data_IF_534838792175
#
_entry.id   IF_534838792175
#
_cell.length_a   1.000
_cell.length_b   1.000
_cell.length_c   1.000
_cell.angle_alpha   90.00
_cell.angle_beta   90.00
_cell.angle_gamma   90.00
#
_symmetry.space_group_name_H-M   'P 1'
#
loop_
_entity.id
_entity.type
_entity.pdbx_description
1 polymer ?
#
# COMPACT_ATOMS: atom_id res chain seq x y z
N UNK A 1 6.62 30.56 3.08
CA UNK A 1 6.39 30.25 4.78
C UNK A 1 5.72 28.61 4.26
N UNK A 2 6.66 27.80 4.34
CA UNK A 2 6.90 26.18 3.93
C UNK A 2 5.48 25.37 4.65
N UNK A 3 4.51 24.87 4.46
CA UNK A 3 2.86 24.44 5.37
C UNK A 3 3.97 23.45 5.13
N UNK A 4 4.61 22.66 6.32
CA UNK A 4 4.65 20.94 6.63
C UNK A 4 3.46 20.11 6.15
N UNK A 5 3.72 18.89 5.61
CA UNK A 5 2.49 17.88 5.45
C UNK A 5 2.40 17.54 6.53
N UNK A 6 1.11 17.77 7.40
CA UNK A 6 0.25 16.59 7.94
C UNK A 6 1.03 16.01 8.86
N UNK A 7 2.02 15.98 9.93
CA UNK A 7 2.01 14.97 10.98
C UNK A 7 1.25 14.93 12.06
N UNK A 8 -0.14 15.27 12.20
CA UNK A 8 -1.52 15.71 12.59
C UNK A 8 -2.40 14.59 12.68
N UNK A 9 -1.95 14.05 11.13
CA UNK A 9 -3.50 12.98 11.14
C UNK A 9 -2.79 11.60 11.17
N UNK A 10 -2.07 11.79 11.44
CA UNK A 10 -0.34 10.44 11.65
C UNK A 10 -0.90 9.63 13.16
N UNK A 11 -0.73 10.61 14.17
CA UNK A 11 -1.10 10.23 15.75
C UNK A 11 -2.52 9.78 15.88
N UNK A 12 -3.60 10.70 14.87
CA UNK A 12 -4.65 10.50 14.99
C UNK A 12 -5.01 8.82 14.47
N UNK A 13 -4.49 8.04 13.77
CA UNK A 13 -4.78 7.11 13.14
C UNK A 13 -4.36 5.69 14.38
N UNK A 14 -2.90 5.83 14.95
CA UNK A 14 -2.65 5.09 16.15
C UNK A 14 -3.23 5.02 17.15
N UNK A 15 -3.57 6.14 17.53
CA UNK A 15 -4.55 5.94 19.04
C UNK A 15 -6.31 5.89 18.18
N UNK A 16 -6.95 5.33 17.18
CA UNK A 16 -7.51 4.70 16.62
C UNK A 16 -7.32 3.06 16.51
N UNK A 17 -6.83 2.72 17.04
CA UNK A 17 -6.05 1.08 16.69
C UNK A 17 -5.93 0.08 18.22
N UNK A 18 -6.02 1.49 19.48
CA UNK A 18 -5.85 0.89 20.47
C UNK A 18 -7.29 0.64 21.23
N UNK A 19 -7.37 -0.21 21.83
CA UNK A 19 -8.71 -0.99 22.77
C UNK A 19 -8.50 -0.06 23.80
N UNK A 20 -9.73 0.73 24.02
CA UNK A 20 -9.56 1.46 25.62
C UNK A 20 -9.63 0.91 26.83
N UNK A 21 -9.91 -0.63 26.90
CA UNK A 21 -10.24 -1.26 28.19
C UNK A 21 -8.49 -1.98 28.29
N UNK A 22 -7.79 -2.37 27.71
CA UNK A 22 -6.39 -3.10 28.08
C UNK A 22 -5.41 -2.31 27.78
N UNK A 23 -5.83 -0.98 26.88
CA UNK A 23 -4.99 -0.18 26.51
C UNK A 23 -3.53 -0.26 25.47
N UNK A 24 -3.78 -1.22 25.09
CA UNK A 24 -2.86 -2.45 23.95
C UNK A 24 -3.65 -2.48 22.44
N UNK A 25 -3.17 -2.66 21.35
CA UNK A 25 -3.61 -3.25 20.28
C UNK A 25 -4.95 -4.16 20.71
N UNK A 26 -5.59 -3.62 19.24
CA UNK A 26 -7.21 -4.16 19.31
C UNK A 26 -6.30 -6.07 18.81
N UNK A 27 -7.06 -6.86 19.80
CA UNK A 27 -7.27 -8.68 19.17
C UNK A 27 -8.48 -8.85 19.40
N UNK A 28 -8.78 -9.60 17.98
CA UNK A 28 -9.95 -10.11 17.59
C UNK A 28 -11.04 -8.96 18.32
N UNK A 29 -10.96 -7.73 17.44
CA UNK A 29 -11.82 -6.61 18.02
C UNK A 29 -13.80 -6.84 17.87
N UNK A 30 -14.57 -6.66 18.46
CA UNK A 30 -16.08 -6.83 18.28
C UNK A 30 -16.59 -5.49 18.65
N UNK A 31 -17.83 -5.07 17.59
CA UNK A 31 -17.99 -3.59 17.57
C UNK A 31 -19.24 -3.74 18.43
N UNK A 32 -19.87 -2.96 19.05
CA UNK A 32 -21.04 -3.38 19.84
C UNK A 32 -21.74 -1.66 18.78
N UNK A 33 -23.50 -2.19 19.08
CA UNK A 33 -24.25 -1.42 18.35
C UNK A 33 -23.78 0.41 18.39
N UNK A 34 -23.34 0.41 19.36
CA UNK A 34 -22.77 1.65 20.11
C UNK A 34 -21.59 1.85 18.99
N UNK A 35 -21.31 1.48 17.87
CA UNK A 35 -20.35 1.34 17.17
C UNK A 35 -18.47 1.71 17.64
N UNK A 36 -18.46 1.46 19.52
CA UNK A 36 -17.40 1.40 19.37
C UNK A 36 -16.88 -0.07 19.59
N UNK A 37 -15.74 -0.37 19.29
CA UNK A 37 -14.69 -1.30 19.33
C UNK A 37 -13.74 -1.47 20.60
N UNK A 38 -14.05 -2.85 20.71
CA UNK A 38 -13.36 -3.57 22.00
C UNK A 38 -12.65 -4.91 21.63
N UNK A 39 -11.53 -5.17 22.44
CA UNK A 39 -11.06 -6.67 22.54
C UNK A 39 -12.15 -7.52 22.58
N UNK A 40 -12.17 -8.91 22.26
CA UNK A 40 -13.78 -10.06 22.53
C UNK A 40 -13.13 -10.31 24.27
N UNK A 41 -11.98 -10.39 24.30
CA UNK A 41 -11.27 -11.16 25.69
C UNK A 41 -11.69 -9.84 26.89
N UNK A 42 -11.56 -8.54 26.15
CA UNK A 42 -11.78 -7.56 26.77
C UNK A 42 -13.31 -7.25 27.74
N UNK A 43 -13.97 -7.13 26.47
CA UNK A 43 -15.52 -7.27 26.60
C UNK A 43 -16.42 -8.58 27.45
N UNK A 44 -15.36 -9.95 27.27
CA UNK A 44 -15.96 -11.16 27.89
C UNK A 44 -15.59 -10.42 29.86
N UNK A 45 -14.85 -9.80 29.70
CA UNK A 45 -14.14 -9.62 31.30
C UNK A 45 -14.87 -7.85 31.99
N UNK A 46 -15.83 -7.71 31.02
CA UNK A 46 -16.89 -6.70 31.61
C UNK A 46 -17.89 -7.15 32.73
N UNK A 47 -18.12 -6.35 33.87
CA UNK A 47 -19.53 -6.82 34.53
C UNK A 47 -20.78 -7.01 33.80
N UNK A 48 -21.56 -7.97 34.05
CA UNK A 48 -22.74 -8.15 33.34
C UNK A 48 -24.14 -7.83 34.60
N UNK A 49 -24.90 -6.70 33.43
CA UNK A 49 -26.35 -6.64 34.43
C UNK A 49 -26.96 -7.46 33.66
N UNK A 50 -27.84 -8.21 34.82
CA UNK A 50 -29.12 -9.22 34.70
C UNK A 50 -30.62 -8.48 34.91
N UNK A 51 -31.01 -8.29 34.11
CA UNK A 51 -32.69 -8.27 34.10
C UNK A 51 -33.65 -9.12 33.50
N UNK A 52 -34.58 -9.74 34.28
CA UNK A 52 -35.65 -10.93 33.46
C UNK A 52 -35.23 -11.74 32.54
N UNK A 53 -34.32 -12.24 33.41
CA UNK A 53 -32.94 -13.40 32.62
C UNK A 53 -32.33 -13.38 30.94
N UNK A 54 -32.34 -11.85 30.88
CA UNK A 54 -31.43 -11.66 29.71
C UNK A 54 -30.05 -10.73 30.49
N UNK A 55 -28.79 -10.91 29.70
CA UNK A 55 -27.52 -10.32 30.44
C UNK A 55 -27.41 -9.26 29.94
N UNK A 56 -27.03 -8.03 29.69
CA UNK A 56 -26.39 -6.60 28.93
C UNK A 56 -25.16 -6.39 29.58
N UNK A 57 -24.43 -5.69 28.47
CA UNK A 57 -23.12 -4.86 28.59
C UNK A 57 -23.18 -3.84 28.21
N UNK A 58 -22.62 -2.87 29.39
CA UNK A 58 -22.76 -1.48 29.38
C UNK A 58 -21.31 -1.28 28.22
N UNK A 59 -21.23 -0.33 27.24
CA UNK A 59 -20.31 0.17 26.34
C UNK A 59 -19.57 0.76 27.51
N UNK A 60 -17.63 0.97 27.52
CA UNK A 60 -17.04 1.57 28.85
C UNK A 60 -16.81 2.94 28.22
N UNK A 61 -16.95 2.87 26.61
CA UNK A 61 -16.48 4.38 26.24
C UNK A 61 -17.85 5.43 26.54
N UNK A 62 -19.20 5.02 26.08
CA UNK A 62 -20.44 5.73 26.11
C UNK A 62 -21.66 5.19 26.79
N UNK A 63 -21.21 4.18 27.58
CA UNK A 63 -22.22 3.87 28.67
C UNK A 63 -23.60 3.06 27.67
N UNK A 64 -24.07 3.11 26.74
CA UNK A 64 -24.66 2.24 26.48
C UNK A 64 -24.33 0.90 26.97
N UNK A 65 -25.73 0.67 27.20
CA UNK A 65 -26.76 -0.61 27.61
C UNK A 65 -26.62 -1.48 25.93
N UNK A 66 -26.19 -2.75 25.54
CA UNK A 66 -26.14 -3.88 24.94
C UNK A 66 -26.69 -5.18 25.43
N UNK A 67 -27.29 -5.78 24.72
CA UNK A 67 -28.22 -6.90 25.13
C UNK A 67 -26.94 -8.04 24.95
N UNK A 68 -26.63 -8.61 25.61
CA UNK A 68 -25.34 -9.62 25.27
C UNK A 68 -26.41 -11.12 24.43
N UNK A 69 -25.69 -11.36 23.27
CA UNK A 69 -26.01 -12.06 22.34
C UNK A 69 -26.21 -13.49 23.16
N UNK A 70 -27.10 -14.56 22.92
CA UNK A 70 -27.11 -16.09 23.54
C UNK A 70 -26.04 -16.41 23.33
N UNK A 71 -25.08 -16.49 22.08
CA UNK A 71 -23.77 -17.37 22.00
C UNK A 71 -22.62 -15.95 22.93
N UNK A 72 -23.16 -15.00 23.76
CA UNK A 72 -21.80 -14.05 24.27
C UNK A 72 -21.21 -13.07 23.32
N UNK A 73 -20.04 -12.65 24.17
CA UNK A 73 -19.75 -11.93 23.06
C UNK A 73 -18.76 -11.92 21.58
N UNK A 74 -19.20 -13.52 21.70
CA UNK A 74 -18.21 -13.88 20.45
C UNK A 74 -19.09 -13.80 18.98
N UNK A 75 -20.31 -13.19 19.35
CA UNK A 75 -20.99 -12.88 18.26
C UNK A 75 -21.30 -11.71 17.69
N UNK A 76 -21.05 -10.91 18.60
CA UNK A 76 -20.72 -9.30 18.18
C UNK A 76 -20.06 -9.43 16.44
N UNK A 77 -20.65 -8.28 15.55
CA UNK A 77 -19.41 -8.54 14.30
C UNK A 77 -18.17 -8.04 14.31
N UNK A 78 -16.92 -8.65 14.13
CA UNK A 78 -15.98 -7.91 13.66
C UNK A 78 -15.67 -6.78 13.06
N UNK A 79 -14.79 -5.86 13.86
CA UNK A 79 -14.36 -4.79 13.36
C UNK A 79 -13.64 -5.29 12.27
N UNK A 80 -13.54 -5.06 10.76
CA UNK A 80 -13.30 -5.68 10.02
C UNK A 80 -11.94 -4.51 9.63
N UNK A 81 -11.99 -3.48 9.82
CA UNK A 81 -11.66 -2.01 9.25
C UNK A 81 -10.39 -1.72 10.53
N UNK A 82 -10.76 -2.78 11.51
CA UNK A 82 -9.53 -2.04 12.76
C UNK A 82 -8.47 -3.51 12.43
N UNK A 83 -8.83 -5.01 11.83
CA UNK A 83 -7.69 -6.04 11.49
C UNK A 83 -7.14 -5.29 9.86
N UNK A 84 -7.76 -4.83 9.44
CA UNK A 84 -6.57 -4.31 7.93
C UNK A 84 -5.89 -3.41 8.30
N UNK A 85 -6.20 -2.63 9.49
CA UNK A 85 -5.04 -1.61 10.06
C UNK A 85 -3.92 -2.43 10.11
N UNK A 86 -4.14 -3.52 11.11
CA UNK A 86 -3.00 -4.68 11.57
C UNK A 86 -2.20 -5.11 10.32
N UNK A 87 -2.50 -5.65 9.25
CA UNK A 87 -1.94 -6.14 8.22
C UNK A 87 -1.38 -5.07 7.15
N UNK A 88 -1.13 -3.74 7.40
CA UNK A 88 -0.44 -2.64 6.40
C UNK A 88 0.98 -3.16 6.19
N UNK A 89 1.68 -3.92 6.88
CA UNK A 89 2.55 -4.21 7.32
C UNK A 89 3.17 -6.06 6.88
N UNK A 90 2.43 -6.65 6.11
CA UNK A 90 2.37 -7.97 5.46
C UNK A 90 2.58 -7.79 4.13
N UNK A 91 3.34 -8.68 3.21
CA UNK A 91 3.29 -9.53 2.25
C UNK A 91 2.16 -10.33 2.40
N UNK A 92 1.09 -10.43 1.39
CA UNK A 92 0.67 -11.50 1.34
C UNK A 92 0.64 -12.09 0.00
N UNK A 93 0.46 -13.85 0.14
CA UNK A 93 0.77 -14.28 -1.35
C UNK A 93 -0.88 -14.96 -1.42
N UNK A 94 -1.71 -14.59 -2.41
CA UNK A 94 -3.02 -15.09 -2.70
C UNK A 94 -3.49 -16.11 -3.68
N UNK A 95 -3.79 -16.90 -3.62
CA UNK A 95 -4.40 -17.83 -4.96
C UNK A 95 -5.38 -17.16 -5.60
N UNK A 96 -6.02 -17.43 -7.01
CA UNK A 96 -6.57 -15.97 -8.19
C UNK A 96 -7.92 -16.61 -7.66
N UNK A 97 -8.02 -17.26 -6.56
CA UNK A 97 -9.52 -17.83 -5.83
C UNK A 97 -9.52 -17.10 -4.64
N UNK A 98 -8.57 -15.97 -4.60
CA UNK A 98 -8.76 -15.13 -3.48
C UNK A 98 -8.64 -15.82 -2.24
N UNK A 99 -7.75 -17.15 -1.85
CA UNK A 99 -7.40 -17.89 -0.80
C UNK A 99 -5.74 -17.50 -0.50
N UNK A 100 -5.69 -16.74 0.96
CA UNK A 100 -4.42 -16.54 1.37
C UNK A 100 -3.50 -17.96 1.36
N UNK A 101 -2.47 -18.00 0.65
CA UNK A 101 -1.15 -19.32 0.49
C UNK A 101 -0.30 -18.96 1.36
N UNK A 102 0.29 -17.61 1.65
CA UNK A 102 1.50 -17.27 2.79
C UNK A 102 1.06 -15.97 2.86
N UNK A 103 1.84 -15.59 4.25
CA UNK A 103 1.85 -14.12 4.71
C UNK A 103 3.19 -14.26 5.24
N UNK A 104 3.82 -12.89 5.36
CA UNK A 104 5.21 -12.48 6.06
C UNK A 104 4.92 -11.22 5.94
N UNK A 105 5.83 -10.66 7.08
CA UNK A 105 5.83 -9.45 7.37
C UNK A 105 5.06 -9.20 8.68
N UNK A 106 6.00 -8.07 9.54
CA UNK A 106 5.36 -7.58 10.27
C UNK A 106 5.66 -5.99 10.75
N UNK A 107 5.62 -5.02 11.52
CA UNK A 107 6.00 -3.97 11.81
C UNK A 107 7.48 -3.74 12.26
N UNK A 108 8.30 -3.06 11.71
CA UNK A 108 9.33 -3.04 12.42
C UNK A 108 10.48 -2.34 11.22
N UNK A 109 12.08 -2.55 11.63
CA UNK A 109 13.30 -2.33 10.62
C UNK A 109 14.10 -3.32 10.21
N UNK A 110 14.13 -4.31 10.81
CA UNK A 110 14.60 -6.10 10.72
C UNK A 110 14.50 -6.40 9.22
N UNK A 111 14.77 -7.15 9.08
CA UNK A 111 14.68 -8.24 8.06
C UNK A 111 13.25 -9.11 8.29
N UNK A 112 12.55 -8.79 7.05
CA UNK A 112 10.83 -9.01 7.10
C UNK A 112 10.43 -8.37 8.37
N UNK A 113 11.00 -7.12 8.38
CA UNK A 113 9.82 -5.77 9.01
C UNK A 113 10.08 -4.78 8.07
N UNK A 114 8.30 -4.02 7.95
CA UNK A 114 8.36 -3.13 6.75
C UNK A 114 7.74 -1.73 8.15
N UNK A 115 7.92 -0.63 7.31
CA UNK A 115 7.37 0.58 7.65
C UNK A 115 6.47 1.00 6.24
N UNK A 116 5.16 1.01 5.77
CA UNK A 116 5.29 1.43 5.17
C UNK A 116 5.39 0.77 3.46
N UNK A 117 4.86 -0.26 3.71
CA UNK A 117 5.63 -1.70 1.99
C UNK A 117 4.75 -0.59 0.78
N UNK A 118 4.96 -0.10 -0.23
CA UNK A 118 4.14 0.42 -1.17
C UNK A 118 4.35 -0.29 -2.43
N UNK A 119 5.27 -0.01 -3.09
CA UNK A 119 5.56 -1.44 -4.43
C UNK A 119 6.63 -2.23 -4.01
N UNK A 120 5.76 -3.13 -4.81
CA UNK A 120 6.43 -4.51 -4.67
C UNK A 120 6.79 -4.61 -6.81
N UNK A 121 7.80 -5.86 -6.79
CA UNK A 121 7.90 -6.28 -8.03
C UNK A 121 8.83 -7.70 -7.99
N UNK A 122 8.53 -8.49 -9.09
CA UNK A 122 8.80 -9.50 -9.34
C UNK A 122 10.26 -9.80 -10.17
N UNK A 123 11.36 -9.92 -10.13
CA UNK A 123 12.64 -10.56 -10.68
C UNK A 123 11.98 -11.15 -12.15
N UNK A 124 12.00 -11.37 -13.37
CA UNK A 124 11.32 -12.11 -14.35
C UNK A 124 12.99 -13.12 -14.24
N UNK A 125 13.86 -13.03 -14.32
CA UNK A 125 14.99 -13.59 -13.88
C UNK A 125 15.06 -14.20 -12.81
N UNK A 126 14.76 -14.46 -11.85
CA UNK A 126 15.33 -14.87 -10.72
C UNK A 126 13.81 -15.24 -9.88
N UNK A 127 12.63 -15.11 -9.81
CA UNK A 127 11.48 -14.73 -9.40
C UNK A 127 11.44 -14.39 -8.05
N UNK A 128 12.49 -13.22 -7.45
CA UNK A 128 13.12 -12.69 -6.57
C UNK A 128 11.75 -11.70 -5.96
N UNK A 129 10.80 -11.36 -5.22
CA UNK A 129 10.11 -10.18 -4.52
C UNK A 129 11.38 -9.03 -4.10
N UNK A 130 11.04 -7.68 -4.88
CA UNK A 130 11.38 -6.60 -4.46
C UNK A 130 10.58 -5.71 -3.84
N UNK A 131 10.52 -4.89 -2.81
CA UNK A 131 9.54 -4.32 -1.87
C UNK A 131 9.98 -3.44 -1.56
N UNK A 132 9.44 -2.36 -1.86
CA UNK A 132 10.16 -0.71 -1.16
C UNK A 132 9.34 -0.69 -0.22
N UNK A 133 10.39 -0.18 0.82
CA UNK A 133 9.60 -0.21 2.15
C UNK A 133 10.31 1.36 2.46
N UNK A 134 9.00 2.14 2.38
CA UNK A 134 9.22 3.95 2.31
C UNK A 134 9.87 4.65 3.55
N UNK A 135 9.45 4.19 4.49
CA UNK A 135 9.74 4.66 5.52
C UNK A 135 10.70 4.29 6.54
N UNK A 136 11.49 2.82 5.99
CA UNK A 136 12.66 2.72 6.69
C UNK A 136 13.96 2.91 5.30
N UNK A 137 13.32 3.60 4.07
CA UNK A 137 14.19 4.36 3.04
C UNK A 137 15.03 2.68 2.20
N UNK A 138 14.48 1.75 2.04
CA UNK A 138 15.48 0.61 2.03
C UNK A 138 14.28 -0.24 0.62
N UNK A 139 14.92 -0.84 0.10
CA UNK A 139 14.24 -2.21 -0.27
C UNK A 139 14.54 -3.55 0.41
N UNK A 140 13.76 -4.39 0.56
CA UNK A 140 13.93 -5.86 0.60
C UNK A 140 13.79 -6.67 -0.65
N UNK A 141 14.34 -7.55 -0.76
CA UNK A 141 14.13 -8.50 -1.32
C UNK A 141 14.16 -10.18 -0.79
N UNK A 142 13.12 -10.48 -1.27
CA UNK A 142 12.52 -11.54 -0.60
C UNK A 142 12.57 -12.95 -2.11
N UNK A 143 13.10 -14.47 -1.00
CA UNK A 143 13.31 -15.55 -2.43
C UNK A 143 11.48 -15.53 -3.01
N UNK A 144 11.44 -16.76 -4.05
CA UNK A 144 10.32 -17.13 -4.08
C UNK A 144 9.59 -17.51 -3.49
N UNK A 145 9.91 -18.25 -2.49
CA UNK A 145 9.51 -18.59 -1.02
C UNK A 145 8.80 -17.68 0.09
N UNK A 146 9.25 -16.31 -0.40
CA UNK A 146 9.22 -15.67 0.51
C UNK A 146 9.89 -15.42 1.94
N UNK A 147 11.26 -16.09 2.13
CA UNK A 147 12.02 -15.91 2.85
C UNK A 147 12.96 -14.95 2.33
N UNK A 148 13.79 -14.03 3.42
CA UNK A 148 14.49 -12.81 3.34
C UNK A 148 15.54 -13.37 2.79
N UNK A 149 16.30 -12.46 1.38
CA UNK A 149 17.51 -12.59 0.93
C UNK A 149 18.62 -11.69 1.70
N UNK A 150 18.11 -10.51 1.18
CA UNK A 150 19.17 -9.40 1.40
C UNK A 150 18.20 -7.76 1.35
N UNK A 151 18.94 -6.98 2.13
CA UNK A 151 18.37 -5.82 1.20
C UNK A 151 19.61 -4.69 1.52
N UNK A 152 18.80 -3.43 0.24
CA UNK A 152 19.61 -2.12 0.04
C UNK A 152 19.55 -1.06 0.22
N UNK A 153 19.79 -0.21 0.54
CA UNK A 153 19.36 1.34 -0.11
C UNK A 153 19.66 2.01 1.72
N UNK A 154 19.10 2.87 2.33
CA UNK A 154 19.53 4.10 3.03
C UNK A 154 19.15 5.07 2.85
N UNK A 155 18.54 5.86 4.13
CA UNK A 155 18.22 7.51 3.84
C UNK A 155 19.04 8.29 3.54
N UNK A 156 19.04 8.73 1.84
CA UNK A 156 19.65 9.92 1.55
C UNK A 156 19.62 10.04 -0.04
N UNK A 157 20.57 10.51 -0.59
CA UNK A 157 20.59 11.42 -2.09
C UNK A 157 21.86 10.59 -2.47
N UNK A 158 22.44 10.04 -2.29
CA UNK A 158 23.75 9.64 -2.95
C UNK A 158 23.03 7.91 -3.29
N UNK A 159 24.11 7.83 -4.33
CA UNK A 159 24.03 6.66 -5.11
C UNK A 159 23.99 5.89 -4.30
N UNK A 160 22.89 4.90 -4.05
CA UNK A 160 22.37 3.23 -3.51
C UNK A 160 21.70 4.29 -2.08
N UNK A 161 21.32 5.25 -2.23
CA UNK A 161 20.33 6.07 -1.17
C UNK A 161 18.96 6.50 -1.70
N UNK A 162 17.95 6.50 -0.68
CA UNK A 162 16.61 6.00 -1.26
C UNK A 162 16.39 7.36 -0.38
N UNK A 163 15.02 8.43 -0.83
CA UNK A 163 14.27 8.79 0.04
C UNK A 163 12.95 8.22 -0.55
N UNK A 164 12.05 7.67 0.70
CA UNK A 164 10.79 7.15 -0.08
C UNK A 164 10.62 6.52 -0.67
N UNK A 165 11.19 4.96 -1.00
CA UNK A 165 10.84 4.69 -2.25
C UNK A 165 9.60 3.93 -2.23
N UNK A 166 8.88 4.46 -3.26
CA UNK A 166 7.62 4.32 -3.00
C UNK A 166 7.32 2.85 -3.94
N UNK A 167 7.24 3.48 -5.59
CA UNK A 167 6.85 1.73 -6.88
C UNK A 167 8.31 1.59 -7.09
N UNK A 168 8.59 -0.10 -7.87
CA UNK A 168 9.25 -0.66 -8.22
C UNK A 168 9.44 -1.28 -9.69
N UNK A 169 10.33 -0.66 -10.22
CA UNK A 169 10.17 -2.14 -11.62
C UNK A 169 11.33 -2.79 -11.97
N UNK A 170 11.47 -4.04 -12.61
CA UNK A 170 12.84 -4.66 -12.85
C UNK A 170 12.91 -5.26 -14.18
N UNK A 171 13.60 -4.62 -14.98
CA UNK A 171 13.99 -5.18 -16.31
C UNK A 171 14.14 -6.42 -16.54
N UNK A 172 14.64 -6.92 -17.92
CA UNK A 172 14.91 -8.15 -18.26
C UNK A 172 16.40 -8.35 -18.04
N UNK A 173 17.13 -7.45 -17.93
CA UNK A 173 18.57 -7.75 -17.36
C UNK A 173 18.67 -7.16 -15.92
N UNK A 174 17.76 -7.46 -15.47
CA UNK A 174 17.89 -7.33 -13.38
C UNK A 174 18.28 -5.76 -13.55
N UNK A 175 17.66 -5.00 -13.71
CA UNK A 175 18.22 -3.26 -13.42
C UNK A 175 16.61 -2.67 -12.39
N UNK A 176 16.84 -2.72 -11.46
CA UNK A 176 16.25 -1.83 -10.61
C UNK A 176 15.53 -0.28 -10.85
N UNK A 177 14.41 -0.31 -11.42
CA UNK A 177 13.98 1.02 -11.04
C UNK A 177 13.02 1.56 -10.36
N UNK A 178 13.76 2.81 -9.42
CA UNK A 178 12.53 3.25 -8.63
C UNK A 178 11.75 4.25 -9.05
N UNK A 179 10.89 5.28 -8.30
CA UNK A 179 10.40 6.29 -8.34
C UNK A 179 11.49 7.22 -7.29
N UNK A 180 12.37 7.77 -7.45
CA UNK A 180 13.54 8.90 -7.06
C UNK A 180 13.72 9.62 -8.65
N UNK A 181 12.66 9.68 -9.26
CA UNK A 181 12.41 9.66 -10.92
C UNK A 181 12.83 11.02 -11.33
N UNK A 182 13.17 11.98 -10.25
CA UNK A 182 14.08 12.99 -10.72
C UNK A 182 15.83 13.28 -10.71
N UNK A 183 16.26 11.73 -10.52
CA UNK A 183 17.83 11.43 -10.72
C UNK A 183 18.12 10.80 -12.13
N UNK A 184 17.31 10.13 -12.73
CA UNK A 184 17.37 9.41 -13.48
C UNK A 184 16.58 9.55 -14.71
N UNK A 185 15.49 10.30 -14.59
CA UNK A 185 14.57 10.33 -16.08
C UNK A 185 13.94 11.42 -16.41
N UNK A 186 14.27 12.39 -15.60
CA UNK A 186 13.69 14.17 -15.61
C UNK A 186 14.06 15.07 -14.77
N UNK A 187 13.97 16.23 -14.65
CA UNK A 187 13.05 17.08 -13.66
C UNK A 187 11.91 17.46 -13.32
N UNK A 188 11.69 18.21 -12.23
CA UNK A 188 10.54 18.42 -12.15
C UNK A 188 10.12 19.44 -13.70
N UNK A 189 8.87 19.16 -13.66
CA UNK A 189 7.70 20.20 -14.55
C UNK A 189 6.92 19.40 -15.82
N UNK A 190 6.91 20.08 -16.35
CA UNK A 190 5.15 20.05 -17.03
C UNK A 190 5.60 19.82 -18.85
N UNK A 191 7.08 19.77 -19.10
CA UNK A 191 7.58 19.69 -20.77
C UNK A 191 7.90 18.38 -20.91
N UNK A 192 8.34 18.28 -22.16
CA UNK A 192 8.78 16.92 -22.53
C UNK A 192 9.95 16.83 -21.57
N UNK A 193 9.98 15.48 -20.63
CA UNK A 193 11.31 14.50 -20.28
C UNK A 193 11.12 15.14 -18.59
N UNK A 194 10.16 15.79 -18.63
CA UNK A 194 9.97 16.77 -17.12
C UNK A 194 8.86 15.71 -16.42
N UNK A 195 9.10 15.65 -15.29
CA UNK A 195 8.37 15.13 -14.55
C UNK A 195 7.26 15.42 -13.44
N UNK A 196 6.06 15.40 -13.24
CA UNK A 196 5.05 16.28 -12.27
C UNK A 196 4.40 15.01 -11.23
N UNK A 197 4.58 14.59 -10.08
CA UNK A 197 4.21 13.47 -9.30
C UNK A 197 3.49 12.43 -10.07
N UNK A 198 5.26 11.42 -10.10
CA UNK A 198 4.80 10.69 -10.58
C UNK A 198 4.54 9.60 -9.52
N UNK A 199 3.71 8.72 -9.72
CA UNK A 199 3.42 7.62 -8.97
C UNK A 199 3.60 5.54 -9.13
N UNK A 200 3.66 5.60 -10.91
CA UNK A 200 3.62 4.30 -10.98
C UNK A 200 4.91 4.12 -12.01
N UNK A 201 5.06 3.10 -12.09
CA UNK A 201 6.28 2.47 -13.50
C UNK A 201 5.79 1.36 -13.79
N UNK A 202 6.01 1.18 -15.21
CA UNK A 202 6.31 -0.34 -15.78
C UNK A 202 7.44 -0.36 -17.02
N UNK A 203 7.66 -1.56 -16.77
CA UNK A 203 8.80 -1.93 -18.13
C UNK A 203 8.14 -2.74 -19.06
N UNK A 204 8.06 -2.50 -20.72
CA UNK A 204 8.01 -3.03 -21.53
C UNK A 204 8.94 -4.14 -21.44
N UNK A 205 9.11 -5.23 -20.88
CA UNK A 205 9.96 -5.83 -20.46
C UNK A 205 10.21 -7.26 -22.10
N UNK A 206 8.96 -7.10 -23.15
CA UNK A 206 9.11 -8.53 -24.16
C UNK A 206 9.13 -7.77 -25.07
N UNK A 207 8.65 -6.45 -25.43
CA UNK A 207 9.25 -5.70 -26.94
C UNK A 207 10.09 -4.86 -26.95
N UNK A 208 10.07 -3.67 -26.32
CA UNK A 208 10.93 -2.66 -26.58
C UNK A 208 11.66 -2.34 -25.71
N UNK A 209 11.81 -2.80 -24.07
CA UNK A 209 12.48 -2.08 -23.04
C UNK A 209 12.32 -0.97 -22.65
N UNK A 210 11.39 -0.27 -22.73
CA UNK A 210 10.64 1.25 -22.48
C UNK A 210 9.95 1.17 -21.06
N UNK A 211 10.50 2.12 -20.77
CA UNK A 211 10.03 2.63 -19.41
C UNK A 211 8.83 3.13 -19.17
N UNK A 212 7.57 2.83 -19.09
CA UNK A 212 6.58 4.27 -18.96
C UNK A 212 6.44 4.36 -17.09
N UNK A 213 5.84 5.87 -17.31
CA UNK A 213 5.65 6.59 -15.73
C UNK A 213 4.17 7.30 -16.04
N UNK A 214 3.71 6.19 -15.11
CA UNK A 214 2.07 7.19 -14.81
C UNK A 214 2.42 8.63 -13.72
N UNK A 215 2.24 9.86 -14.68
CA UNK A 215 2.18 11.33 -13.61
C UNK A 215 0.69 11.59 -13.55
N UNK A 216 0.52 12.03 -12.26
CA UNK A 216 -0.74 12.69 -11.79
C UNK A 216 -0.87 13.88 -12.05
N UNK A 217 0.31 14.48 -11.70
CA UNK A 217 0.48 16.02 -11.93
C UNK A 217 0.61 15.96 -13.07
N UNK A 218 0.70 15.55 -13.99
CA UNK A 218 0.64 16.04 -15.61
C UNK A 218 -0.26 15.14 -16.26
N UNK A 219 -1.34 14.45 -15.64
CA UNK A 219 -2.60 13.72 -15.81
C UNK A 219 -1.58 13.10 -17.29
N UNK A 220 -0.68 12.32 -17.51
CA UNK A 220 -0.43 11.38 -18.55
C UNK A 220 1.03 10.46 -17.64
N UNK A 221 1.12 9.55 -19.04
CA UNK A 221 2.16 8.64 -19.13
C UNK A 221 2.88 9.58 -20.18
N UNK A 222 4.54 9.08 -19.58
CA UNK A 222 5.63 9.15 -20.08
C UNK A 222 6.34 8.55 -20.37
N UNK A 223 6.73 8.09 -21.73
CA UNK A 223 7.84 6.59 -22.18
C UNK A 223 8.98 7.53 -22.32
N UNK A 224 10.03 6.30 -21.21
CA UNK A 224 11.55 6.56 -21.57
C UNK A 224 12.14 5.16 -22.11
N UNK A 225 13.68 5.82 -22.73
CA UNK A 225 14.30 4.58 -22.46
C UNK A 225 14.99 3.97 -21.69
N UNK A 226 15.24 2.77 -21.17
CA UNK A 226 16.29 2.22 -20.17
C UNK A 226 17.51 2.87 -19.59
N UNK A 227 18.08 3.70 -20.29
CA UNK A 227 19.36 4.63 -20.46
C UNK A 227 18.25 6.26 -19.43
N UNK A 228 17.05 6.37 -19.45
CA UNK A 228 16.59 7.81 -18.78
C UNK A 228 16.16 8.71 -19.73
N UNK A 229 16.23 8.62 -21.71
CA UNK A 229 16.26 9.18 -22.50
C UNK A 229 14.25 9.27 -22.79
N UNK A 230 13.72 10.46 -22.84
CA UNK A 230 12.32 10.68 -23.42
C UNK A 230 12.20 10.45 -24.64
N UNK A 231 11.60 9.66 -24.64
CA UNK A 231 10.62 9.28 -26.04
C UNK A 231 9.44 9.75 -26.47
N UNK A 232 8.30 9.98 -25.53
CA UNK A 232 7.13 9.94 -25.84
C UNK A 232 6.03 10.33 -24.64
N UNK A 233 4.75 10.80 -24.69
CA UNK A 233 4.23 11.43 -23.40
C UNK A 233 2.71 11.03 -24.07
N UNK A 234 1.39 10.51 -23.53
CA UNK A 234 -0.12 10.87 -23.73
C UNK A 234 -0.88 10.70 -22.74
N UNK A 235 -1.72 11.05 -23.05
CA UNK A 235 -2.87 10.96 -21.90
C UNK A 235 -3.53 12.14 -21.42
N UNK A 236 -2.70 13.59 -22.16
CA UNK A 236 -2.95 14.79 -21.47
C UNK A 236 -4.50 15.25 -21.80
N UNK A 237 -4.57 15.85 -20.49
CA UNK A 237 -6.08 16.80 -20.59
C UNK A 237 -6.29 18.01 -21.59
N UNK A 238 -7.67 17.47 -22.01
CA UNK A 238 -7.99 18.67 -23.38
C UNK A 238 -7.86 17.88 -24.99
N UNK A 239 -7.07 16.97 -24.78
CA UNK A 239 -7.10 16.34 -26.25
C UNK A 239 -7.68 15.19 -26.31
N UNK A 240 -8.53 14.95 -27.59
CA UNK A 240 -9.51 14.06 -27.84
C UNK A 240 -8.72 12.54 -28.13
N UNK A 241 -9.27 11.33 -27.65
CA UNK A 241 -9.41 10.24 -27.44
C UNK A 241 -8.98 9.34 -26.24
N UNK A 242 -7.64 10.02 -25.85
CA UNK A 242 -6.87 9.16 -24.58
C UNK A 242 -6.54 10.38 -23.14
N UNK A 243 -7.82 10.70 -22.59
CA UNK A 243 -7.90 11.46 -21.06
C UNK A 243 -6.99 10.22 -20.31
N UNK A 244 -6.79 10.72 -19.07
CA UNK A 244 -6.78 10.28 -17.71
C UNK A 244 -7.34 11.34 -16.45
N UNK A 245 -7.17 10.32 -15.79
CA UNK A 245 -7.45 11.45 -14.45
C UNK A 245 -7.17 10.31 -13.08
N UNK A 246 -5.65 10.96 -12.85
CA UNK A 246 -5.01 10.65 -11.54
C UNK A 246 -4.42 9.05 -12.17
N UNK A 247 -3.39 8.83 -13.64
CA UNK A 247 -3.17 7.68 -13.62
C UNK A 247 -2.49 7.22 -12.63
N UNK A 248 -2.41 5.77 -12.31
CA UNK A 248 -1.94 5.11 -11.07
C UNK A 248 -1.18 4.09 -11.22
N UNK A 249 -1.53 3.26 -11.07
CA UNK A 249 -0.81 2.08 -11.69
C UNK A 249 -0.83 1.55 -12.61
N UNK A 250 0.22 1.06 -13.80
CA UNK A 250 0.74 0.31 -14.73
C UNK A 250 1.32 -1.11 -15.15
N UNK A 251 0.85 -1.77 -15.49
CA UNK A 251 1.37 -2.99 -16.08
C UNK A 251 1.37 -3.54 -17.57
N UNK A 252 2.13 -4.41 -17.80
CA UNK A 252 1.54 -5.43 -19.21
C UNK A 252 1.35 -6.55 -18.76
N UNK A 253 0.69 -6.84 -20.20
CA UNK A 253 0.26 -8.64 -20.12
C UNK A 253 1.57 -9.06 -20.99
N UNK A 254 1.05 -10.21 -21.41
CA UNK A 254 1.97 -11.37 -22.41
C UNK A 254 2.44 -10.91 -23.47
N UNK A 255 0.60 -9.86 -23.84
CA UNK A 255 0.50 -10.13 -25.59
C UNK A 255 0.82 -8.34 -25.71
N UNK A 256 1.85 -7.99 -24.55
CA UNK A 256 2.19 -6.30 -24.84
C UNK A 256 1.58 -5.28 -24.81
N UNK A 257 -0.26 -5.31 -24.05
CA UNK A 257 -0.86 -4.30 -24.03
C UNK A 257 -0.45 -3.87 -22.54
N UNK A 258 -0.84 -1.94 -22.60
CA UNK A 258 -0.56 -1.46 -21.43
C UNK A 258 -1.68 -1.08 -20.81
N UNK A 259 -1.89 -1.47 -19.31
CA UNK A 259 -3.09 -1.89 -18.41
C UNK A 259 -2.71 -0.11 -17.62
N UNK A 260 -3.45 1.21 -17.73
CA UNK A 260 -3.18 1.96 -16.64
C UNK A 260 -4.65 1.69 -15.88
N UNK A 261 -4.74 2.22 -14.99
CA UNK A 261 -5.80 2.36 -13.75
C UNK A 261 -5.60 4.32 -13.98
N UNK A 262 -6.89 4.74 -14.49
CA UNK A 262 -7.46 5.46 -14.37
C UNK A 262 -8.37 5.84 -13.09
N UNK A 263 -7.74 6.23 -11.88
CA UNK A 263 -7.94 6.00 -10.82
C UNK A 263 -9.17 7.07 -10.74
N UNK A 264 -9.61 8.39 -10.75
CA UNK A 264 -10.50 9.56 -10.77
C UNK A 264 -11.91 9.22 -11.87
N UNK A 265 -11.58 8.11 -12.84
CA UNK A 265 -12.27 7.97 -13.52
C UNK A 265 -13.25 6.68 -13.05
N UNK A 266 -12.46 6.10 -11.92
CA UNK A 266 -12.65 4.15 -12.28
C UNK A 266 -12.86 3.51 -12.89
N UNK A 267 -11.55 3.53 -13.81
CA UNK A 267 -11.60 2.71 -14.68
C UNK A 267 -10.23 1.83 -15.00
N UNK A 268 -9.90 1.06 -15.89
CA UNK A 268 -8.86 0.47 -16.42
C UNK A 268 -8.90 0.94 -17.91
N UNK A 269 -7.95 1.38 -18.20
CA UNK A 269 -7.71 1.56 -19.90
C UNK A 269 -6.56 0.73 -20.47
N UNK A 270 -7.00 0.30 -21.52
CA UNK A 270 -6.02 -0.67 -22.45
C UNK A 270 -5.67 -0.04 -23.22
N UNK A 271 -4.11 0.04 -23.83
CA UNK A 271 -3.52 0.28 -24.70
C UNK A 271 -2.94 -0.52 -25.75
#
# INVERSE_FOLDING_TARGET
>A
MATKPSSGLRLKLEERLTCPVCLDYFTNPKILPCHHSFCQHCLEGLPLDKMNETYYLSCPTCRHCTELPEEGVGDFPVAFHLNDLKEIHRIQKISMDGYRIASVGQKGSGPLQFKYPRGIAISPILGHFYIADEDNHRIQVLNPDLTFSHSFGSRGSANGQFQHPRDIAIDNQGLIYMESLWVTFGTEGSGPGQLNTPVGIAIDTAATSLVYVSELGNNRISVFTSDGVFVSSFGRWGSNNYKFYSPYGLTFDEDEFLYVCDHDNGQLVVY
#
